data_IF_038966682840
#
_entry.id   IF_038966682840
#
_cell.length_a   1.000
_cell.length_b   1.000
_cell.length_c   1.000
_cell.angle_alpha   90.00
_cell.angle_beta   90.00
_cell.angle_gamma   90.00
#
_symmetry.space_group_name_H-M   'P 1'
#
loop_
_entity.id
_entity.type
_entity.pdbx_description
1 polymer ?
#
# COMPACT_ATOMS: atom_id res chain seq x y z
N UNK A 1 -10.33 17.15 -4.44
CA UNK A 1 -8.89 16.56 -3.90
C UNK A 1 -9.48 16.29 -2.24
N UNK A 2 -9.73 14.71 -1.96
CA UNK A 2 -10.51 14.23 -0.89
C UNK A 2 -8.90 14.50 0.35
N UNK A 3 -9.50 15.08 1.48
CA UNK A 3 -8.46 15.46 2.71
C UNK A 3 -7.82 13.71 2.71
N UNK A 4 -8.20 12.41 2.18
CA UNK A 4 -7.89 11.30 2.87
C UNK A 4 -7.35 10.78 1.83
N UNK A 5 -6.83 11.54 0.59
CA UNK A 5 -6.53 10.81 -0.54
C UNK A 5 -4.82 10.05 -0.34
N UNK A 6 -3.99 10.80 0.66
CA UNK A 6 -2.77 10.32 1.00
C UNK A 6 -2.68 8.93 1.17
N UNK A 7 -4.05 7.97 1.98
CA UNK A 7 -4.23 6.87 1.91
C UNK A 7 -3.98 5.98 1.01
N UNK A 8 -4.45 6.46 -0.26
CA UNK A 8 -4.07 5.44 -1.74
C UNK A 8 -3.00 5.46 -2.45
N UNK A 9 -1.74 6.28 -1.45
CA UNK A 9 -0.46 5.86 -1.56
C UNK A 9 0.29 4.95 -1.28
N UNK A 10 1.05 4.55 -1.76
CA UNK A 10 1.71 3.10 -1.47
C UNK A 10 2.57 3.32 -0.26
N UNK A 11 2.15 2.90 0.75
CA UNK A 11 2.66 2.55 1.93
C UNK A 11 4.67 1.72 1.85
N UNK A 12 5.02 0.86 0.71
CA UNK A 12 6.45 0.03 0.49
C UNK A 12 7.06 0.15 -0.89
N UNK A 13 8.38 0.52 -0.66
CA UNK A 13 8.74 0.18 -2.06
C UNK A 13 8.33 -1.26 -2.53
N UNK A 14 7.89 -2.29 -1.86
CA UNK A 14 7.90 -3.63 -2.71
C UNK A 14 6.17 -3.44 -3.36
N UNK A 15 5.16 -2.52 -2.27
CA UNK A 15 4.50 -2.27 -3.23
C UNK A 15 4.22 -1.68 -4.43
N UNK A 16 4.95 -0.60 -4.38
CA UNK A 16 4.93 0.25 -5.20
C UNK A 16 5.49 -0.44 -6.54
N UNK A 17 6.43 -1.13 -6.22
CA UNK A 17 7.11 -2.13 -7.38
C UNK A 17 6.08 -3.03 -7.86
N UNK A 18 5.39 -3.77 -7.28
CA UNK A 18 4.34 -4.63 -7.78
C UNK A 18 3.03 -4.07 -8.22
N UNK A 19 2.84 -2.07 -8.50
CA UNK A 19 1.87 -1.95 -9.21
C UNK A 19 0.84 -1.07 -7.94
N UNK A 20 0.89 -0.92 -7.02
CA UNK A 20 0.24 -0.74 -5.62
C UNK A 20 -0.51 -2.07 -5.56
N UNK A 21 -0.37 -3.25 -5.34
CA UNK A 21 -0.37 -4.63 -4.47
C UNK A 21 0.78 -4.81 -3.50
N UNK A 22 0.26 -5.65 -2.35
CA UNK A 22 1.10 -6.35 -1.35
C UNK A 22 -0.02 -7.53 -1.09
N UNK A 23 -0.69 -7.65 -1.55
CA UNK A 23 -1.94 -8.56 -1.33
C UNK A 23 -1.59 -10.09 -1.44
N UNK A 24 -0.70 -10.54 -2.10
CA UNK A 24 -0.94 -11.68 -2.68
C UNK A 24 0.96 -12.41 -2.22
N UNK A 25 1.67 -11.56 -1.97
CA UNK A 25 3.04 -11.53 -1.54
C UNK A 25 3.03 -12.56 0.11
N UNK A 26 3.42 -13.28 0.57
CA UNK A 26 3.96 -13.47 2.15
C UNK A 26 4.96 -12.34 1.98
N UNK A 27 4.73 -11.14 2.36
CA UNK A 27 5.98 -10.24 2.06
C UNK A 27 6.39 -9.94 3.78
N UNK A 28 7.64 -9.72 4.02
CA UNK A 28 9.14 -10.23 5.29
C UNK A 28 8.69 -8.67 5.42
N UNK A 29 7.20 -7.90 5.47
CA UNK A 29 7.41 -6.65 5.94
C UNK A 29 5.85 -6.30 6.52
N UNK A 30 5.84 -5.33 7.76
CA UNK A 30 4.63 -5.35 8.28
C UNK A 30 4.01 -4.13 7.38
N UNK A 31 4.42 -3.72 6.75
CA UNK A 31 3.19 -3.19 5.49
C UNK A 31 1.99 -3.43 5.29
N UNK A 32 1.85 -5.01 4.96
CA UNK A 32 0.35 -5.52 4.75
C UNK A 32 -0.42 -5.24 5.48
N UNK A 33 -0.16 -4.50 7.11
CA UNK A 33 -1.22 -3.69 7.83
C UNK A 33 -2.39 -2.90 6.90
N UNK A 34 -1.44 -2.28 5.85
CA UNK A 34 -1.86 -0.98 5.45
C UNK A 34 -2.69 -1.73 3.87
N UNK A 35 -3.25 -2.62 3.77
CA UNK A 35 -3.51 -3.34 2.46
C UNK A 35 -4.55 -4.70 2.84
N UNK A 36 -4.08 -5.39 3.54
CA UNK A 36 -4.91 -6.11 3.87
C UNK A 36 -4.32 -7.21 5.33
N UNK A 37 -4.92 -6.72 6.74
CA UNK A 37 -4.53 -7.25 8.02
C UNK A 37 -4.51 -8.78 8.22
N UNK A 38 -5.50 -9.70 7.39
CA UNK A 38 -5.41 -10.67 7.32
C UNK A 38 -3.78 -11.40 6.61
N UNK A 39 -3.21 -10.69 5.97
CA UNK A 39 -1.69 -11.06 5.71
C UNK A 39 -0.89 -11.07 7.09
N UNK A 40 -1.43 -10.10 7.43
CA UNK A 40 0.35 -10.40 9.32
C UNK A 40 -0.28 -12.11 9.52
N UNK A 41 1.06 -12.46 9.48
CA UNK A 41 1.46 -13.81 9.52
C UNK A 41 2.67 -13.76 10.59
N UNK A 42 2.88 -15.17 11.28
CA UNK A 42 3.52 -15.31 12.08
C UNK A 42 4.73 -15.35 12.01
N UNK A 43 4.98 -15.30 11.05
CA UNK A 43 6.64 -14.89 10.00
C UNK A 43 6.95 -13.61 10.00
N UNK A 44 5.92 -12.51 10.61
CA UNK A 44 6.21 -11.31 10.97
C UNK A 44 6.98 -10.96 12.41
N UNK A 45 6.90 -12.12 13.05
CA UNK A 45 7.26 -12.04 14.31
C UNK A 45 7.95 -11.13 14.24
N UNK A 46 8.34 -9.97 15.53
CA UNK A 46 9.22 -8.85 16.08
C UNK A 46 9.96 -7.70 14.35
N UNK A 47 9.00 -8.14 13.33
CA UNK A 47 9.52 -7.56 12.29
C UNK A 47 9.48 -5.53 12.51
N UNK A 48 10.50 -5.27 12.00
CA UNK A 48 9.95 -4.01 12.06
C UNK A 48 10.61 -3.58 10.72
N UNK A 49 9.50 -2.28 9.97
CA UNK A 49 9.86 -1.91 8.78
C UNK A 49 9.75 -0.62 8.70
N UNK A 50 10.31 0.32 7.71
CA UNK A 50 10.15 1.65 7.59
C UNK A 50 10.02 2.14 6.10
N UNK A 51 9.16 3.25 5.66
CA UNK A 51 9.26 3.09 4.46
C UNK A 51 9.49 4.60 3.78
N UNK A 52 10.02 4.92 3.20
CA UNK A 52 10.26 6.16 2.82
C UNK A 52 10.07 6.76 1.14
N UNK A 53 9.15 7.88 0.26
CA UNK A 53 8.82 7.81 -0.84
C UNK A 53 9.35 9.53 -0.65
N UNK A 54 10.36 9.38 -1.31
CA UNK A 54 11.20 11.40 -1.67
C UNK A 54 10.80 11.39 -3.23
N UNK A 55 10.15 12.60 -3.38
CA UNK A 55 9.54 13.22 -4.45
C UNK A 55 10.52 14.72 -5.26
N UNK A 56 11.12 14.68 -6.13
CA UNK A 56 11.94 15.77 -6.44
C UNK A 56 10.96 17.30 -6.90
N UNK A 57 9.75 17.28 -6.19
CA UNK A 57 8.92 18.79 -5.60
C UNK A 57 8.60 18.87 -4.11
N UNK A 58 9.44 18.58 -3.17
CA UNK A 58 9.84 18.04 -1.87
C UNK A 58 8.29 17.62 -1.57
N UNK A 59 7.58 16.64 -2.04
CA UNK A 59 6.77 15.69 -1.66
C UNK A 59 7.11 14.70 -0.59
N UNK A 60 7.10 14.52 0.36
CA UNK A 60 7.68 13.65 1.17
C UNK A 60 6.61 12.58 1.97
N UNK A 61 6.55 11.11 1.84
CA UNK A 61 6.05 10.26 2.19
C UNK A 61 6.56 9.03 2.68
N UNK A 62 5.58 8.46 4.00
CA UNK A 62 6.77 7.29 4.55
C UNK A 62 5.47 6.72 5.63
N UNK A 63 5.81 5.08 5.72
CA UNK A 63 5.29 4.12 6.64
C UNK A 63 6.57 3.96 7.18
N UNK A 64 5.71 3.51 8.84
CA UNK A 64 6.65 2.94 9.69
C UNK A 64 5.97 1.93 10.53
N UNK A 65 5.65 0.54 10.38
CA UNK A 65 5.72 -0.55 11.00
C UNK A 65 6.15 -1.56 11.64
N UNK A 66 5.43 -1.92 12.90
CA UNK A 66 6.11 -3.30 13.93
C UNK A 66 4.94 -3.86 13.70
N UNK A 67 5.51 -5.11 13.51
CA UNK A 67 4.60 -6.66 14.25
C UNK A 67 5.15 -7.64 15.00
N UNK A 68 4.10 -8.19 15.47
CA UNK A 68 4.35 -9.03 16.55
C UNK A 68 3.76 -10.50 16.79
N UNK A 69 4.24 -11.46 16.89
CA UNK A 69 3.32 -12.67 16.99
C UNK A 69 2.96 -12.56 18.62
N UNK A 70 1.37 -12.89 18.66
CA UNK A 70 1.18 -12.72 20.29
C UNK A 70 0.65 -14.12 20.74
N UNK A 71 1.23 -15.03 19.80
CA UNK A 71 1.13 -16.79 20.50
C UNK A 71 -0.38 -16.99 19.90
N UNK A 72 -1.47 -17.22 20.80
CA UNK A 72 -2.79 -17.95 20.61
C UNK A 72 -3.58 -16.67 19.96
N UNK A 73 -3.26 -15.63 20.04
CA UNK A 73 -4.27 -14.37 19.92
C UNK A 73 -3.81 -13.78 18.28
N UNK A 74 -2.88 -14.43 17.94
CA UNK A 74 -2.88 -14.01 16.66
C UNK A 74 -1.55 -13.48 16.29
N UNK A 75 -1.46 -12.39 15.50
CA UNK A 75 -0.51 -11.46 14.78
C UNK A 75 -0.32 -10.12 14.59
N UNK A 76 -0.28 -9.11 15.98
CA UNK A 76 -0.70 -8.31 15.90
C UNK A 76 0.67 -7.07 15.15
N UNK A 77 -0.15 -5.60 14.75
CA UNK A 77 0.86 -4.53 14.08
C UNK A 77 0.33 -3.44 14.54
N UNK A 78 1.44 -2.70 14.87
CA UNK A 78 1.18 -1.17 14.78
C UNK A 78 1.53 -0.62 13.75
N UNK A 79 0.99 0.82 13.12
CA UNK A 79 1.65 1.27 12.03
C UNK A 79 1.83 2.61 11.99
N UNK A 80 2.42 3.71 11.68
CA UNK A 80 2.04 5.08 11.12
C UNK A 80 2.12 5.62 9.51
N UNK A 81 0.97 6.26 8.61
CA UNK A 81 1.25 6.72 7.84
C UNK A 81 1.59 8.15 8.02
N UNK A 82 2.88 8.68 7.04
CA UNK A 82 2.69 10.54 6.56
C UNK A 82 2.97 10.74 5.80
N UNK A 83 2.37 11.58 5.41
CA UNK A 83 2.82 12.58 3.75
C UNK A 83 2.54 13.82 4.25
N UNK A 84 3.11 14.27 3.89
CA UNK A 84 3.51 15.95 3.47
C UNK A 84 3.97 16.58 2.43
N UNK A 85 3.35 17.36 2.11
CA UNK A 85 3.32 18.37 0.63
C UNK A 85 4.22 19.44 1.48
N UNK A 86 5.53 19.52 0.53
CA UNK A 86 6.36 21.18 1.10
C UNK A 86 5.44 22.05 1.57
N UNK A 87 6.31 23.20 1.06
CA UNK A 87 5.85 24.85 1.43
C UNK A 87 5.02 24.87 0.23
N UNK A 88 4.01 25.59 0.12
CA UNK A 88 2.96 26.27 -1.01
C UNK A 88 3.08 27.19 -1.16
N UNK A 89 3.61 28.13 -1.76
CA UNK A 89 3.19 29.46 -1.93
C UNK A 89 1.83 29.92 -1.90
N UNK A 90 1.29 31.12 -0.94
CA UNK A 90 -0.23 31.35 -1.33
C UNK A 90 -0.05 32.68 -2.03
N UNK A 91 -0.77 32.75 -3.43
CA UNK A 91 -0.74 33.77 -4.12
C UNK A 91 -2.21 34.49 -4.41
N UNK A 92 -2.67 35.64 -3.88
CA UNK A 92 -3.55 36.19 -3.79
C UNK A 92 -4.60 36.44 -5.17
N UNK A 93 -5.62 37.20 -5.67
CA UNK A 93 -6.24 37.36 -6.64
C UNK A 93 -5.45 38.08 -7.96
N UNK A 94 -4.54 38.92 -7.42
CA UNK A 94 -3.69 39.90 -7.80
C UNK A 94 -2.51 39.69 -8.61
N UNK A 95 -2.13 38.13 -8.09
CA UNK A 95 -1.09 37.86 -8.27
C UNK A 95 0.25 37.67 -6.98
N UNK A 96 -0.43 38.66 -6.25
CA UNK A 96 1.03 39.35 -4.54
C UNK A 96 1.02 38.04 -3.95
N UNK A 97 2.50 37.38 -4.17
CA UNK A 97 2.47 36.29 -3.44
C UNK A 97 2.63 36.42 -2.25
N UNK A 98 1.90 36.08 -0.81
CA UNK A 98 1.75 37.09 0.52
C UNK A 98 1.63 35.56 1.25
N UNK A 99 3.07 34.73 1.70
CA UNK A 99 3.23 34.05 2.71
C UNK A 99 3.19 32.65 1.93
N UNK A 100 3.26 31.54 3.34
CA UNK A 100 3.23 29.87 2.51
C UNK A 100 2.17 29.13 3.58
N UNK A 101 1.76 27.96 3.32
CA UNK A 101 1.24 26.99 3.60
C UNK A 101 1.48 25.62 3.48
N UNK A 102 1.25 24.60 4.30
CA UNK A 102 1.50 23.58 3.92
C UNK A 102 0.38 22.32 4.01
N UNK A 103 0.36 21.21 3.79
CA UNK A 103 -0.77 20.11 4.33
C UNK A 103 0.32 18.84 4.52
N UNK A 104 -0.42 18.67 5.25
CA UNK A 104 0.41 17.24 6.34
C UNK A 104 -0.95 16.04 6.38
N UNK A 105 -0.64 15.09 6.68
CA UNK A 105 -1.02 13.41 6.71
C UNK A 105 -0.30 12.80 7.68
N UNK A 106 -1.38 12.60 8.41
CA UNK A 106 -1.08 10.93 9.35
C UNK A 106 -1.91 10.13 9.60
N UNK A 107 -1.73 8.65 9.49
CA UNK A 107 -2.79 7.98 9.95
C UNK A 107 -2.01 7.21 11.00
N UNK A 108 -2.59 6.88 12.03
CA UNK A 108 -2.04 5.73 13.23
C UNK A 108 -3.08 4.69 12.55
N UNK A 109 -2.38 3.31 12.92
CA UNK A 109 -2.70 2.33 12.67
C UNK A 109 -2.57 1.15 13.82
N UNK A 110 -3.73 -0.02 13.87
CA UNK A 110 -3.68 -1.29 15.02
C UNK A 110 -4.30 -1.83 14.24
N UNK A 111 -4.00 -3.13 14.31
CA UNK A 111 -3.98 -4.48 13.50
C UNK A 111 -3.87 -5.81 14.21
N UNK A 112 -4.88 -6.71 14.06
CA UNK A 112 -4.96 -8.26 14.46
C UNK A 112 -5.00 -9.03 13.57
N UNK A 113 -4.34 -10.69 13.44
CA UNK A 113 -4.89 -11.51 12.43
C UNK A 113 -5.05 -12.53 13.04
N UNK A 114 -5.26 -13.60 12.65
CA UNK A 114 -5.64 -14.80 13.25
C UNK A 114 -5.76 -15.88 12.59
N UNK A 115 -4.92 -17.04 12.24
CA UNK A 115 -5.40 -18.21 11.39
C UNK A 115 -6.82 -19.06 11.73
N UNK A 116 -7.30 -19.57 10.90
CA UNK A 116 -8.19 -20.25 11.49
C UNK A 116 -8.42 -22.06 10.24
N UNK A 117 -8.38 -22.84 11.22
CA UNK A 117 -8.06 -24.40 10.40
C UNK A 117 -6.84 -24.10 9.53
N UNK A 118 -6.61 -25.48 7.88
CA UNK A 118 -5.70 -25.58 7.54
C UNK A 118 -5.62 -24.08 6.28
N UNK A 119 -4.90 -22.93 6.52
CA UNK A 119 -4.96 -22.08 5.60
C UNK A 119 -5.78 -20.80 5.44
N UNK A 120 -6.39 -21.30 5.83
CA UNK A 120 -7.66 -19.34 6.52
C UNK A 120 -7.41 -18.46 7.33
N UNK A 121 -7.04 -16.70 7.15
CA UNK A 121 -6.39 -16.36 8.10
C UNK A 121 -7.40 -15.14 7.41
N UNK A 122 -7.79 -14.51 9.07
CA UNK A 122 -8.72 -13.68 8.72
C UNK A 122 -7.77 -12.24 9.80
N UNK A 123 -8.53 -10.87 9.71
CA UNK A 123 -7.85 -9.86 10.32
C UNK A 123 -8.36 -8.97 10.28
N UNK A 124 -8.39 -7.71 10.95
CA UNK A 124 -8.84 -6.31 10.98
C UNK A 124 -8.09 -5.25 12.03
N UNK A 125 -8.29 -4.22 11.21
CA UNK A 125 -7.80 -3.13 11.83
C UNK A 125 -8.54 -1.55 11.64
N UNK A 126 -7.93 -1.04 12.76
CA UNK A 126 -8.72 0.58 12.71
C UNK A 126 -7.38 1.40 12.67
N UNK A 127 -8.38 2.79 12.56
CA UNK A 127 -6.83 3.76 11.85
C UNK A 127 -7.85 5.24 12.50
N UNK A 128 -6.50 5.57 13.16
CA UNK A 128 -7.25 7.01 13.22
C UNK A 128 -6.41 7.81 12.57
N UNK A 129 -6.96 8.84 11.72
CA UNK A 129 -6.49 9.76 10.41
C UNK A 129 -6.77 11.06 10.39
N UNK A 130 -6.18 12.10 10.50
CA UNK A 130 -5.76 13.12 10.71
C UNK A 130 -5.08 13.90 9.26
N UNK A 131 -5.59 14.72 8.94
CA UNK A 131 -5.39 15.78 7.68
C UNK A 131 -5.45 17.17 7.86
N UNK A 132 -4.31 17.89 7.48
CA UNK A 132 -4.30 19.23 7.90
C UNK A 132 -4.00 20.08 6.42
N UNK A 133 -4.56 21.20 6.30
CA UNK A 133 -4.26 22.29 5.16
C UNK A 133 -4.30 23.64 5.42
N UNK A 134 -2.88 24.05 5.61
CA UNK A 134 -2.71 25.54 6.33
C UNK A 134 -3.36 25.74 7.96
N UNK A 135 -4.78 26.56 8.14
CA UNK A 135 -5.54 26.34 9.07
C UNK A 135 -6.35 25.69 9.46
N UNK A 136 -6.96 24.72 8.34
CA UNK A 136 -8.01 23.91 8.39
C UNK A 136 -7.45 22.13 8.93
N UNK A 137 -8.39 21.38 9.35
CA UNK A 137 -7.50 19.86 9.81
C UNK A 137 -9.17 19.40 9.53
N UNK A 138 -8.66 18.03 9.43
CA UNK A 138 -9.89 16.99 8.88
C UNK A 138 -9.30 15.62 9.81
N UNK A 139 -10.43 14.84 10.49
CA UNK A 139 -9.90 13.91 11.02
C UNK A 139 -11.19 13.20 10.37
N UNK A 140 -10.94 11.63 10.65
CA UNK A 140 -11.61 10.31 10.36
C UNK A 140 -11.34 9.36 10.98
N UNK A 141 -11.47 8.66 12.01
CA UNK A 141 -11.65 6.86 12.05
C UNK A 141 -12.22 5.85 10.96
N UNK A 142 -11.28 5.30 10.50
CA UNK A 142 -11.94 3.74 9.91
C UNK A 142 -10.91 2.62 10.02
N UNK A 143 -11.82 1.59 9.36
CA UNK A 143 -11.78 0.20 9.72
C UNK A 143 -11.09 -0.74 8.85
N UNK A 144 -10.15 -1.47 8.87
CA UNK A 144 -10.37 -2.57 7.20
C UNK A 144 -10.44 -4.24 8.15
N UNK A 145 -10.50 -4.88 7.09
CA UNK A 145 -11.28 -6.20 7.62
C UNK A 145 -10.33 -7.13 6.10
N UNK A 146 -10.23 -8.19 6.33
CA UNK A 146 -9.53 -8.99 5.43
C UNK A 146 -9.70 -10.47 5.53
N UNK A 147 -9.57 -11.36 5.27
CA UNK A 147 -9.26 -12.51 4.65
C UNK A 147 -7.79 -12.67 3.75
N UNK A 148 -7.42 -14.27 3.99
CA UNK A 148 -6.35 -14.74 2.71
C UNK A 148 -6.25 -15.95 3.22
N UNK A 149 -6.39 -16.73 2.35
CA UNK A 149 -6.64 -18.22 1.94
C UNK A 149 -5.23 -18.68 1.60
N UNK A 150 -4.07 -19.53 2.12
CA UNK A 150 -3.29 -19.91 1.70
C UNK A 150 -3.05 -21.17 1.63
N UNK A 151 -2.50 -21.59 0.40
CA UNK A 151 -1.93 -23.24 0.04
C UNK A 151 -0.50 -23.66 -0.02
N UNK A 152 0.33 -23.86 0.56
CA UNK A 152 1.60 -23.91 1.03
C UNK A 152 2.25 -24.53 -0.28
N UNK A 153 1.63 -26.18 -0.13
CA UNK A 153 2.01 -27.05 -1.24
C UNK A 153 1.79 -26.91 -2.60
N UNK A 154 1.12 -26.24 -2.83
CA UNK A 154 0.79 -25.39 -4.07
C UNK A 154 1.54 -24.04 -4.43
N UNK A 155 1.97 -23.01 -3.12
CA UNK A 155 2.61 -21.85 -3.34
C UNK A 155 1.73 -20.77 -3.90
N UNK A 156 0.18 -21.39 -3.94
CA UNK A 156 -0.52 -20.43 -3.96
C UNK A 156 -1.85 -19.33 -3.04
N UNK A 157 -1.43 -18.32 -3.07
CA UNK A 157 -2.66 -17.45 -2.27
C UNK A 157 -4.25 -16.71 -2.62
N UNK A 158 -5.13 -16.95 -2.50
CA UNK A 158 -6.48 -15.83 -2.71
C UNK A 158 -6.32 -15.26 -0.90
N UNK A 159 -7.01 -13.45 -1.80
CA UNK A 159 -7.25 -12.95 -0.46
C UNK A 159 -8.00 -11.80 -0.72
N UNK A 160 -8.70 -11.47 0.10
CA UNK A 160 -9.90 -10.75 -0.01
C UNK A 160 -9.64 -9.79 1.15
N UNK A 161 -9.56 -7.83 0.82
CA UNK A 161 -9.93 -7.23 1.94
C UNK A 161 -10.64 -5.92 1.37
N UNK A 162 -11.75 -5.11 3.25
CA UNK A 162 -12.08 -4.02 2.19
C UNK A 162 -11.25 -2.93 3.40
N UNK A 163 -11.21 -2.27 2.76
CA UNK A 163 -10.14 -1.04 3.57
C UNK A 163 -10.54 0.47 3.32
N UNK A 164 -10.65 1.52 4.73
CA UNK A 164 -10.81 2.75 4.63
C UNK A 164 -11.96 2.62 5.00
N UNK A 165 -12.87 1.87 5.57
CA UNK A 165 -14.33 1.93 5.47
C UNK A 165 -14.48 2.88 7.22
N UNK A 166 -15.30 4.01 7.18
CA UNK A 166 -15.62 4.84 8.10
C UNK A 166 -16.21 5.61 8.52
N UNK A 167 -15.74 6.59 9.81
CA UNK A 167 -16.67 7.81 9.63
C UNK A 167 -15.44 9.19 9.68
N UNK A 168 -15.91 9.99 9.05
CA UNK A 168 -15.53 11.59 9.10
C UNK A 168 -16.49 11.81 10.20
N UNK A 169 -15.01 12.53 11.09
CA UNK A 169 -15.70 13.38 12.16
C UNK A 169 -15.33 14.98 12.11
N UNK A 170 -14.33 15.27 11.54
CA UNK A 170 -14.31 16.89 10.69
C UNK A 170 -14.05 16.85 9.65
N UNK A 171 -13.79 17.91 8.99
CA UNK A 171 -13.46 17.96 7.09
C UNK A 171 -13.22 19.29 6.84
N UNK A 172 -12.06 19.56 6.03
CA UNK A 172 -11.24 20.55 5.76
C UNK A 172 -11.84 22.29 5.67
N UNK A 173 -13.44 21.60 5.18
CA UNK A 173 -14.07 22.55 4.66
C UNK A 173 -16.03 22.43 4.94
N UNK A 174 -16.54 23.14 3.73
CA UNK A 174 -18.26 23.17 3.87
C UNK A 174 -19.08 21.83 3.67
N UNK A 175 -18.04 20.98 2.46
CA UNK A 175 -18.18 19.60 2.30
C UNK A 175 -17.65 18.40 3.08
N UNK A 176 -18.32 17.35 3.16
CA UNK A 176 -18.38 16.29 4.03
C UNK A 176 -16.80 15.57 3.12
N UNK A 177 -15.62 15.50 3.99
CA UNK A 177 -14.68 14.70 3.22
C UNK A 177 -14.90 12.97 2.95
N UNK A 178 -14.75 12.55 2.64
CA UNK A 178 -14.65 10.81 2.22
C UNK A 178 -13.45 10.15 2.80
N UNK A 179 -14.42 9.02 3.19
CA UNK A 179 -12.64 8.24 2.97
C UNK A 179 -13.11 7.05 1.78
N UNK A 180 -11.23 7.01 1.71
CA UNK A 180 -11.23 6.25 0.11
C UNK A 180 -11.18 5.28 0.55
N UNK A 181 -12.79 4.37 0.41
CA UNK A 181 -12.89 2.65 0.66
C UNK A 181 -12.12 2.51 -0.51
N UNK A 182 -12.30 1.35 -0.10
CA UNK A 182 -11.25 0.32 -1.28
C UNK A 182 -11.66 -0.94 -1.11
N UNK A 183 -12.43 -1.86 -1.81
CA UNK A 183 -12.47 -3.13 -2.01
C UNK A 183 -11.88 -4.11 -3.06
N UNK A 184 -11.05 -5.01 -2.73
CA UNK A 184 -10.25 -5.72 -3.05
C UNK A 184 -10.14 -7.26 -2.76
N UNK A 185 -9.54 -7.98 -4.46
CA UNK A 185 -9.69 -9.06 -4.20
C UNK A 185 -7.70 -9.74 -5.01
N UNK A 186 -7.63 -10.69 -4.57
CA UNK A 186 -6.65 -10.88 -5.37
C UNK A 186 -5.86 -12.34 -4.74
N UNK A 187 -5.30 -12.57 -5.74
CA UNK A 187 -4.23 -14.03 -5.79
C UNK A 187 -2.99 -13.85 -6.40
N UNK A 188 -2.26 -15.03 -6.24
CA UNK A 188 -1.01 -15.42 -6.76
C UNK A 188 -0.63 -16.42 -6.99
N UNK A 189 0.40 -17.06 -7.36
CA UNK A 189 0.75 -18.40 -7.69
C UNK A 189 2.31 -18.07 -8.16
N UNK A 190 2.88 -18.97 -6.89
CA UNK A 190 4.34 -19.28 -7.57
C UNK A 190 4.55 -20.73 -8.45
N UNK A 191 5.16 -20.20 -9.51
CA UNK A 191 5.70 -21.16 -10.56
C UNK A 191 6.52 -22.57 -10.16
N UNK A 192 6.15 -23.72 -9.67
CA UNK A 192 7.13 -24.66 -9.83
C UNK A 192 8.58 -24.91 -10.34
N UNK A 193 8.13 -24.52 -11.55
CA UNK A 193 9.87 -24.62 -12.28
C UNK A 193 10.51 -23.46 -12.61
N UNK A 194 10.42 -22.48 -12.16
CA UNK A 194 10.79 -20.90 -12.27
C UNK A 194 10.61 -20.29 -11.31
N UNK A 195 11.53 -19.14 -11.00
CA UNK A 195 11.62 -18.69 -9.75
C UNK A 195 10.53 -17.43 -9.64
N UNK A 196 9.15 -17.39 -10.15
CA UNK A 196 8.77 -16.41 -10.13
C UNK A 196 7.13 -16.74 -9.57
N UNK A 197 6.74 -15.52 -9.04
CA UNK A 197 5.34 -15.37 -8.05
C UNK A 197 4.73 -14.41 -9.19
N UNK A 198 3.55 -15.07 -9.77
CA UNK A 198 3.01 -14.00 -10.67
C UNK A 198 1.85 -13.72 -9.71
N UNK A 199 0.91 -12.78 -10.05
CA UNK A 199 -0.08 -11.86 -9.28
C UNK A 199 -1.06 -11.71 -9.55
N UNK A 200 -2.52 -11.25 -9.47
CA UNK A 200 -3.42 -10.39 -10.00
C UNK A 200 -4.67 -10.10 -8.76
N UNK A 201 -4.69 -8.69 -8.99
CA UNK A 201 -5.07 -8.03 -7.57
C UNK A 201 -6.45 -7.28 -8.46
N UNK A 202 -7.43 -7.03 -8.30
CA UNK A 202 -8.72 -6.84 -8.32
C UNK A 202 -8.85 -5.12 -7.24
N UNK A 203 -9.14 -4.25 -7.84
CA UNK A 203 -8.83 -3.41 -6.36
C UNK A 203 -10.69 -2.12 -7.32
N UNK A 204 -10.86 -1.20 -6.06
CA UNK A 204 -11.56 -0.18 -6.30
C UNK A 204 -12.73 -0.88 -6.86
N UNK A 205 -13.52 -2.32 -6.30
CA UNK A 205 -14.54 -3.16 -6.72
C UNK A 205 -16.02 -2.04 -6.42
N UNK A 206 -15.83 -1.35 -5.60
CA UNK A 206 -17.07 -0.75 -4.88
C UNK A 206 -17.66 0.18 -6.36
N UNK A 207 -16.71 0.45 -7.09
CA UNK A 207 -17.19 1.35 -8.37
C UNK A 207 -17.37 0.61 -9.72
N UNK A 208 -17.16 -0.53 -9.72
CA UNK A 208 -17.32 -1.61 -10.58
C UNK A 208 -18.40 -1.55 -10.97
N UNK A 209 -19.36 -0.61 -11.58
CA UNK A 209 -20.68 -1.12 -11.43
C UNK A 209 -21.69 -1.01 -13.17
N UNK A 210 -20.41 -1.09 -13.65
CA UNK A 210 -21.05 -2.44 -14.87
C UNK A 210 -19.41 -2.59 -15.91
N UNK A 211 -19.29 -3.99 -15.26
CA UNK A 211 -18.02 -4.74 -16.15
C UNK A 211 -18.73 -5.23 -17.20
N UNK A 212 -19.74 -4.86 -18.35
CA UNK A 212 -19.92 -5.09 -19.55
C UNK A 212 -19.08 -5.58 -20.44
N UNK A 213 -17.80 -5.05 -20.72
CA UNK A 213 -16.77 -4.84 -21.48
C UNK A 213 -15.22 -5.14 -20.64
N UNK A 214 -14.67 -6.11 -21.40
CA UNK A 214 -13.60 -6.36 -20.91
C UNK A 214 -12.37 -5.60 -20.70
N UNK A 215 -12.73 -4.25 -21.13
CA UNK A 215 -12.06 -3.08 -21.34
C UNK A 215 -12.16 -2.52 -19.96
N UNK A 216 -13.25 -2.83 -19.35
CA UNK A 216 -13.56 -2.01 -18.30
C UNK A 216 -13.12 -2.95 -16.98
N UNK A 217 -13.64 -4.12 -16.87
CA UNK A 217 -12.82 -5.11 -16.40
C UNK A 217 -11.14 -4.81 -16.28
N UNK A 218 -10.36 -5.01 -16.95
CA UNK A 218 -8.75 -4.51 -16.83
C UNK A 218 -8.63 -3.09 -16.52
N UNK A 219 -9.53 -2.06 -15.79
CA UNK A 219 -8.74 -1.00 -15.37
C UNK A 219 -8.78 -0.85 -13.68
N UNK A 220 -9.49 -2.23 -13.51
CA UNK A 220 -9.54 -2.74 -12.04
C UNK A 220 -8.77 -3.49 -11.74
N UNK A 221 -7.48 -4.27 -12.68
CA UNK A 221 -6.66 -5.15 -12.62
C UNK A 221 -5.35 -4.46 -12.95
N UNK A 222 -4.65 -4.92 -11.24
CA UNK A 222 -2.77 -4.81 -11.59
C UNK A 222 -2.19 -6.35 -11.27
N UNK A 223 -1.48 -6.15 -12.71
CA UNK A 223 -1.03 -7.40 -12.84
C UNK A 223 0.70 -7.22 -11.99
N UNK A 224 0.93 -8.10 -11.56
CA UNK A 224 2.59 -8.39 -10.95
C UNK A 224 3.22 -9.50 -10.93
N UNK A 225 4.44 -9.43 -11.12
CA UNK A 225 5.72 -10.68 -11.25
C UNK A 225 6.90 -10.10 -10.07
N UNK A 226 6.99 -11.38 -9.13
CA UNK A 226 8.08 -11.40 -8.47
C UNK A 226 8.89 -12.20 -8.93
N UNK A 227 10.08 -11.93 -9.58
CA UNK A 227 11.37 -12.42 -9.54
C UNK A 227 12.20 -12.98 -8.84
N UNK A 228 12.60 -14.09 -8.62
CA UNK A 228 13.87 -14.65 -7.37
C UNK A 228 14.42 -15.12 -8.05
N UNK A 229 15.66 -14.40 -8.11
CA UNK A 229 17.15 -14.65 -9.07
C UNK A 229 17.95 -15.48 -8.07
N UNK A 230 17.81 -14.98 -6.77
CA UNK A 230 18.45 -15.99 -5.47
C UNK A 230 17.94 -15.70 -4.27
N UNK A 231 17.68 -16.52 -3.42
CA UNK A 231 17.02 -15.79 -2.08
C UNK A 231 17.07 -14.66 -1.47
N UNK A 232 18.16 -14.08 -1.54
CA UNK A 232 18.62 -12.87 -1.12
C UNK A 232 18.21 -12.00 -1.61
N UNK A 233 17.71 -11.95 -3.12
CA UNK A 233 17.33 -11.03 -4.12
C UNK A 233 16.41 -11.33 -4.85
N UNK A 234 15.50 -10.03 -5.14
CA UNK A 234 14.09 -10.33 -5.46
C UNK A 234 13.88 -9.22 -6.71
N UNK A 235 13.71 -8.85 -7.58
CA UNK A 235 13.20 -8.66 -8.95
C UNK A 235 11.62 -8.47 -8.93
N UNK A 236 10.84 -6.98 -8.80
CA UNK A 236 9.39 -7.07 -8.77
C UNK A 236 8.91 -5.96 -10.38
N UNK A 237 8.21 -6.02 -10.74
CA UNK A 237 7.89 -5.71 -11.92
C UNK A 237 6.08 -5.87 -11.63
N UNK A 238 5.35 -4.34 -11.70
CA UNK A 238 4.13 -4.89 -11.60
C UNK A 238 3.80 -3.62 -12.38
N UNK A 239 2.20 -3.68 -13.19
CA UNK A 239 1.36 -2.85 -14.12
C UNK A 239 0.11 -2.77 -13.33
N UNK A 240 -0.53 -1.35 -13.15
CA UNK A 240 -2.00 -1.13 -12.86
C UNK A 240 -2.32 -0.26 -13.93
N UNK A 241 -3.43 -0.77 -14.45
CA UNK A 241 -4.39 -0.18 -15.82
C UNK A 241 -5.33 0.51 -14.98
N UNK A 242 -4.05 2.24 -14.70
CA UNK A 242 -4.90 3.84 -14.49
C UNK A 242 -5.37 4.34 -15.35
N UNK A 243 -6.47 5.05 -15.32
CA UNK A 243 -7.15 5.53 -17.05
C UNK A 243 -6.32 6.79 -17.49
N UNK A 244 -5.94 6.67 -18.68
CA UNK A 244 -5.66 7.53 -19.90
C UNK A 244 -6.06 9.34 -19.45
N UNK A 245 -6.90 9.61 -19.02
CA UNK A 245 -6.76 10.94 -18.29
C UNK A 245 -5.74 12.24 -18.17
N UNK A 246 -4.67 11.36 -18.09
CA UNK A 246 -3.10 12.03 -17.86
C UNK A 246 -2.32 12.16 -19.02
N UNK A 247 -3.12 11.41 -20.15
CA UNK A 247 -2.16 12.04 -21.45
C UNK A 247 -1.17 13.09 -21.71
N UNK A 248 -0.14 13.13 -21.55
CA UNK A 248 0.80 14.22 -21.89
C UNK A 248 1.05 13.74 -23.51
N UNK A 249 1.16 14.46 -24.56
CA UNK A 249 1.46 14.22 -25.68
C UNK A 249 2.31 13.48 -26.13
N UNK A 250 3.27 12.98 -25.72
CA UNK A 250 4.50 12.11 -25.63
C UNK A 250 4.46 10.65 -25.60
N UNK A 251 4.99 9.91 -26.48
CA UNK A 251 5.05 9.13 -27.47
C UNK A 251 4.84 7.22 -26.81
N UNK A 252 5.23 7.21 -25.67
CA UNK A 252 5.86 6.21 -24.90
C UNK A 252 5.00 5.98 -23.08
N UNK A 253 3.85 6.36 -22.58
CA UNK A 253 3.53 6.38 -21.77
C UNK A 253 3.60 5.11 -20.78
N UNK A 254 4.74 5.04 -19.25
CA UNK A 254 4.57 4.14 -18.55
C UNK A 254 3.72 4.60 -17.43
N UNK A 255 2.83 4.69 -17.53
CA UNK A 255 2.02 5.68 -16.00
C UNK A 255 1.13 4.50 -16.02
N UNK A 256 1.62 4.29 -14.51
CA UNK A 256 0.85 2.85 -13.83
C UNK A 256 1.65 1.75 -13.79
N UNK A 257 3.42 1.90 -14.40
CA UNK A 257 3.89 1.08 -13.96
C UNK A 257 5.09 1.21 -12.87
N UNK A 258 5.06 -0.34 -11.90
CA UNK A 258 6.19 -0.36 -11.13
C UNK A 258 7.05 -1.32 -11.58
N UNK A 259 8.18 -1.00 -10.53
CA UNK A 259 9.66 -1.80 -11.04
C UNK A 259 10.76 -1.98 -9.90
N UNK A 260 11.30 -2.48 -9.49
CA UNK A 260 11.83 -2.41 -8.12
C UNK A 260 12.37 -3.67 -7.93
N UNK A 261 13.47 -3.72 -7.09
CA UNK A 261 14.34 -4.92 -6.38
C UNK A 261 13.92 -4.74 -4.96
N UNK A 262 14.48 -6.41 -4.35
CA UNK A 262 14.98 -6.61 -2.52
C UNK A 262 15.84 -7.48 -2.73
N UNK A 263 16.86 -6.64 -1.50
CA UNK A 263 17.66 -7.57 -1.07
C UNK A 263 17.64 -7.76 -0.03
N UNK A 264 18.10 -9.11 0.91
CA UNK A 264 18.31 -9.30 1.52
C UNK A 264 19.49 -9.68 2.14
N UNK A 265 20.08 -9.02 3.06
CA UNK A 265 21.08 -9.51 4.18
C UNK A 265 21.33 -9.63 5.49
N UNK A 266 22.01 -10.57 6.18
CA UNK A 266 21.88 -10.49 7.60
C UNK A 266 20.57 -10.31 8.30
N UNK A 267 19.00 -10.54 8.20
CA UNK A 267 18.33 -10.45 8.81
C UNK A 267 17.56 -8.83 8.41
N UNK A 268 18.29 -8.14 7.59
CA UNK A 268 17.63 -7.00 6.81
C UNK A 268 17.30 -6.82 5.77
N UNK A 269 15.89 -6.91 4.91
CA UNK A 269 15.65 -6.46 3.98
C UNK A 269 15.66 -5.23 3.44
N UNK A 270 15.96 -4.61 2.33
CA UNK A 270 16.27 -3.35 1.88
C UNK A 270 15.18 -3.47 0.54
N UNK A 271 14.38 -2.80 0.03
CA UNK A 271 13.70 -2.67 -0.66
C UNK A 271 13.80 -1.48 -1.74
N UNK A 272 13.70 -0.88 -3.14
CA UNK A 272 13.76 0.05 -3.82
C UNK A 272 13.00 -0.37 -4.60
N UNK A 273 12.12 0.66 -4.78
CA UNK A 273 11.15 1.17 -6.07
C UNK A 273 10.92 2.33 -7.00
N UNK A 274 10.92 2.24 -8.35
CA UNK A 274 10.29 3.53 -9.36
C UNK A 274 9.02 2.62 -9.62
N UNK A 275 8.38 3.76 -9.24
CA UNK A 275 6.72 3.70 -9.87
C UNK A 275 6.85 5.10 -11.06
N UNK A 276 6.08 5.04 -11.80
CA UNK A 276 5.62 5.78 -13.20
C UNK A 276 4.18 6.79 -12.64
N UNK A 277 4.15 7.91 -12.27
CA UNK A 277 3.10 8.79 -12.40
C UNK A 277 3.29 9.26 -14.01
N UNK A 278 2.43 10.11 -14.64
CA UNK A 278 2.31 10.53 -15.38
C UNK A 278 2.91 11.63 -16.03
N UNK A 279 3.05 12.56 -14.36
CA UNK A 279 4.31 13.95 -14.71
C UNK A 279 5.05 13.67 -14.12
N UNK A 280 5.73 12.25 -13.24
CA UNK A 280 6.88 11.99 -12.73
C UNK A 280 7.40 10.84 -12.28
N UNK A 281 8.74 10.28 -12.26
CA UNK A 281 9.05 9.13 -11.58
C UNK A 281 8.90 9.42 -10.20
N UNK A 282 8.02 8.02 -9.32
CA UNK A 282 8.28 8.66 -7.62
C UNK A 282 9.51 7.54 -7.31
N UNK A 283 10.29 7.81 -6.55
CA UNK A 283 11.42 6.44 -5.78
C UNK A 283 10.89 6.63 -4.23
N UNK A 284 11.04 5.18 -4.11
CA UNK A 284 10.63 4.63 -3.10
C UNK A 284 11.86 3.44 -2.25
N UNK A 285 11.98 3.75 -0.67
CA UNK A 285 13.05 3.17 -0.48
C UNK A 285 12.09 2.12 0.57
N UNK A 286 12.74 1.25 1.21
CA UNK A 286 11.79 0.46 2.42
C UNK A 286 12.84 -0.37 2.77
N UNK A 287 13.12 -0.16 4.24
CA UNK A 287 14.11 -1.05 5.07
C UNK A 287 13.25 -1.85 5.92
N UNK A 288 13.36 -3.33 6.34
CA UNK A 288 12.82 -4.14 6.90
C UNK A 288 13.99 -4.94 7.64
N UNK A 289 13.81 -5.25 9.26
CA UNK A 289 14.65 -6.00 9.94
C UNK A 289 13.62 -6.95 10.40
N UNK A 290 14.09 -8.32 11.02
CA UNK A 290 13.36 -9.06 11.88
C UNK A 290 14.14 -9.21 13.11
N UNK A 291 13.31 -9.12 14.34
CA UNK A 291 14.53 -9.08 15.52
C UNK A 291 14.25 -10.38 16.30
N UNK A 292 13.20 -10.92 16.21
CA UNK A 292 12.80 -12.80 16.87
C UNK A 292 12.71 -13.89 15.43
N UNK A 293 13.52 -14.66 15.82
CA UNK A 293 13.76 -15.91 14.43
C UNK A 293 12.34 -16.88 14.71
N UNK A 294 11.73 -17.02 14.05
CA UNK A 294 10.73 -17.80 13.81
C UNK A 294 11.17 -19.09 14.24
N UNK A 295 10.54 -19.54 15.39
CA UNK A 295 11.30 -21.22 15.99
C UNK A 295 10.14 -21.49 14.70
N UNK A 296 11.03 -22.51 13.89
CA UNK A 296 10.84 -23.48 13.17
C UNK A 296 10.09 -24.94 13.45
#
# INVERSE_FOLDING_TARGET
LSSFDFLRLEPSAQAAALGGTSLTTTSNQGNVLFYNTALLGEDLDGNLSASWLNHLSDLQAGALTYAQNLGPIGTGAVGVRFFHWGSITRADMYGERNGTFSSSNLALSAGLSRSWQSGLRYGGSIHLIYASVGQFNAIAAAVDVGAAYHIPDQGFVASAAVTNTGIVLSSLGPTRDELPMDIRIAVSKRLKYIPVLFGLTLHNLQNAHEITAVDEGFRHAIFSLQFEAIPAFHLRLGYAHRKRNLKSDRRLDLAGTGVGFGLRVRGFQVDYAFSSWSFAGLHQFTIARKFNRTRQ
#
